data_IF_542523778394
#
_entry.id   IF_542523778394
#
_cell.length_a   1.000
_cell.length_b   1.000
_cell.length_c   1.000
_cell.angle_alpha   90.00
_cell.angle_beta   90.00
_cell.angle_gamma   90.00
#
_symmetry.space_group_name_H-M   'P 1'
#
loop_
_entity.id
_entity.type
_entity.pdbx_description
1 polymer ?
#
# COMPACT_ATOMS: atom_id res chain seq x y z
N UNK A 1 54.10 14.49 -16.63
CA UNK A 1 53.62 14.67 -14.87
C UNK A 1 52.29 14.01 -14.84
N UNK A 2 51.93 13.00 -15.00
CA UNK A 2 51.00 11.80 -14.93
C UNK A 2 49.88 12.36 -13.44
N UNK A 3 49.18 13.15 -13.66
CA UNK A 3 48.17 12.95 -12.31
C UNK A 3 47.32 12.16 -12.42
N UNK A 4 47.40 10.97 -11.37
CA UNK A 4 46.48 10.29 -11.42
C UNK A 4 45.08 10.63 -11.03
N UNK A 5 44.14 10.17 -11.69
CA UNK A 5 42.65 10.13 -11.35
C UNK A 5 42.65 8.93 -10.61
N UNK A 6 42.47 9.39 -9.22
CA UNK A 6 41.96 8.32 -8.30
C UNK A 6 40.38 8.19 -8.19
N UNK A 7 39.40 7.52 -8.95
CA UNK A 7 38.42 7.05 -9.11
C UNK A 7 37.79 6.08 -7.75
N UNK A 8 37.42 7.28 -7.11
CA UNK A 8 36.81 7.00 -5.62
C UNK A 8 35.48 6.30 -6.15
N UNK A 9 35.50 4.72 -5.91
CA UNK A 9 34.79 4.18 -5.94
C UNK A 9 34.01 4.09 -4.53
N UNK A 10 33.05 4.10 -5.04
CA UNK A 10 31.69 4.50 -3.63
C UNK A 10 31.29 3.06 -2.87
N UNK A 11 31.55 3.56 -1.70
CA UNK A 11 31.55 2.33 -0.75
C UNK A 11 30.45 1.57 -1.26
N UNK A 12 30.83 -0.17 -1.00
CA UNK A 12 29.69 -1.19 -1.77
C UNK A 12 28.85 -1.25 -0.42
N UNK A 13 28.95 -0.41 1.01
CA UNK A 13 28.38 -0.75 1.95
C UNK A 13 26.83 -0.12 1.76
N UNK A 14 26.94 1.26 1.30
CA UNK A 14 25.97 2.16 0.91
C UNK A 14 25.29 1.12 0.17
N UNK A 15 25.52 0.35 -0.92
CA UNK A 15 24.54 0.37 -2.00
C UNK A 15 24.34 -1.24 -1.74
N UNK A 16 24.36 -2.12 -0.65
CA UNK A 16 24.12 -2.95 0.23
C UNK A 16 22.47 -2.67 1.57
N UNK A 17 22.84 -1.47 1.58
CA UNK A 17 21.60 -1.05 2.68
C UNK A 17 20.57 -0.63 1.80
N UNK A 18 20.70 0.14 0.49
CA UNK A 18 19.46 0.26 -0.38
C UNK A 18 18.56 -0.77 -1.34
N UNK A 19 19.80 -1.99 -1.38
CA UNK A 19 18.86 -3.17 -1.54
C UNK A 19 18.41 -3.65 -1.00
N UNK A 20 18.67 -4.19 0.33
CA UNK A 20 17.52 -4.60 1.50
C UNK A 20 16.49 -4.02 1.98
N UNK A 21 16.50 -2.44 1.82
CA UNK A 21 15.24 -1.55 1.90
C UNK A 21 14.33 -2.29 0.80
N UNK A 22 14.82 -2.59 -0.39
CA UNK A 22 14.02 -2.65 -2.00
C UNK A 22 13.49 -4.11 -1.49
N UNK A 23 13.72 -5.15 -1.07
CA UNK A 23 13.30 -6.27 -1.08
C UNK A 23 12.36 -6.73 0.54
N UNK A 24 12.34 -5.85 1.60
CA UNK A 24 11.19 -6.23 2.39
C UNK A 24 9.81 -4.90 2.30
N UNK A 25 9.13 -6.35 1.62
CA UNK A 25 7.43 -6.19 1.83
C UNK A 25 6.65 -6.79 2.03
N UNK A 26 5.14 -6.98 2.70
CA UNK A 26 4.47 -6.94 3.20
C UNK A 26 2.74 -7.63 2.23
N UNK A 27 2.34 -8.38 2.06
CA UNK A 27 0.97 -8.68 1.95
C UNK A 27 0.07 -8.57 2.78
N UNK A 28 -0.55 -7.26 2.44
CA UNK A 28 -1.94 -7.12 3.54
C UNK A 28 -3.01 -7.00 2.97
N UNK A 29 -4.39 -7.55 3.82
CA UNK A 29 -5.86 -7.67 3.39
C UNK A 29 -6.44 -6.50 4.32
N UNK A 30 -7.11 -5.94 3.72
CA UNK A 30 -7.84 -4.57 3.94
C UNK A 30 -8.59 -4.21 3.27
N UNK A 31 -10.27 -4.35 3.65
CA UNK A 31 -11.34 -3.92 2.41
C UNK A 31 -12.13 -5.14 1.99
N UNK A 32 -11.28 -5.87 2.06
CA UNK A 32 -11.45 -7.15 1.13
C UNK A 32 -10.92 -7.12 -0.46
N UNK A 33 -9.24 -6.54 -0.50
CA UNK A 33 -8.63 -6.60 -1.33
C UNK A 33 -7.36 -6.46 -0.14
N UNK A 34 -6.17 -7.20 -1.29
CA UNK A 34 -5.33 -7.56 -0.90
C UNK A 34 -4.10 -6.19 -1.83
N UNK A 35 -3.30 -5.69 -0.66
CA UNK A 35 -2.01 -5.05 -1.05
C UNK A 35 -0.86 -5.41 -1.09
N UNK A 36 0.21 -5.11 -1.82
CA UNK A 36 1.53 -5.28 -1.93
C UNK A 36 1.82 -4.05 -1.16
N UNK A 37 2.97 -3.98 0.23
CA UNK A 37 2.96 -2.72 0.55
C UNK A 37 4.92 -2.58 0.83
N UNK A 38 5.51 -1.78 1.17
CA UNK A 38 6.57 -1.17 1.39
C UNK A 38 6.81 -0.30 2.56
N UNK A 39 7.35 -0.36 3.31
CA UNK A 39 7.64 0.97 4.36
C UNK A 39 7.73 2.25 3.67
N UNK A 40 7.19 3.37 3.70
CA UNK A 40 6.99 4.46 3.10
C UNK A 40 6.01 4.50 2.12
N UNK A 41 5.77 3.50 1.42
CA UNK A 41 4.65 3.46 0.38
C UNK A 41 3.24 4.20 1.23
N UNK A 42 2.86 5.00 -0.18
CA UNK A 42 1.11 5.46 -0.10
C UNK A 42 0.71 4.54 -0.75
N UNK A 43 -0.71 4.58 -0.38
CA UNK A 43 -2.00 3.36 -0.33
C UNK A 43 -2.87 4.26 -0.79
N UNK A 44 -3.98 4.43 -1.59
CA UNK A 44 -5.26 4.11 -1.40
C UNK A 44 -6.25 3.04 -1.18
N UNK A 45 -7.12 3.09 -0.09
CA UNK A 45 -7.97 1.90 1.01
C UNK A 45 -9.10 2.50 0.58
N UNK A 46 -10.07 1.15 0.94
CA UNK A 46 -11.02 1.83 1.30
C UNK A 46 -11.47 2.73 2.65
N UNK A 47 -12.77 3.21 2.69
CA UNK A 47 -13.02 3.61 3.92
C UNK A 47 -13.01 3.33 5.09
N UNK A 48 -12.11 3.56 6.21
CA UNK A 48 -11.51 2.87 7.57
C UNK A 48 -12.39 3.72 8.06
N UNK A 49 -13.09 4.79 8.18
CA UNK A 49 -13.81 5.43 9.37
C UNK A 49 -13.18 6.10 9.83
N UNK A 50 -11.76 6.56 10.31
CA UNK A 50 -10.70 6.97 11.00
C UNK A 50 -10.15 8.12 10.88
N UNK A 51 -9.95 8.83 11.41
CA UNK A 51 -9.70 10.40 11.09
C UNK A 51 -8.07 10.70 10.76
N UNK A 52 -7.82 12.00 9.76
CA UNK A 52 -6.95 12.20 9.23
C UNK A 52 -5.86 12.19 10.37
N UNK A 53 -4.43 11.78 10.73
CA UNK A 53 -3.68 12.15 11.45
C UNK A 53 -3.43 10.61 12.37
N UNK A 54 -4.30 9.77 12.26
CA UNK A 54 -4.38 9.11 13.41
C UNK A 54 -3.33 7.76 12.52
N UNK A 55 -2.90 6.96 13.53
CA UNK A 55 -2.32 5.61 13.12
C UNK A 55 -3.36 4.21 13.71
N UNK A 56 -3.48 3.21 12.42
CA UNK A 56 -4.10 2.52 12.25
C UNK A 56 -3.05 1.31 12.09
N UNK A 57 -3.40 0.31 12.97
CA UNK A 57 -2.76 -1.34 12.83
C UNK A 57 -3.34 -2.37 12.02
N UNK A 58 -3.15 -2.97 10.87
CA UNK A 58 -3.56 -3.90 10.07
C UNK A 58 -2.71 -5.33 10.48
N UNK A 59 -3.87 -6.42 10.91
CA UNK A 59 -3.05 -7.49 11.43
C UNK A 59 -3.45 -8.67 10.55
N UNK A 60 -4.11 -8.61 9.71
CA UNK A 60 -4.36 -9.37 8.12
C UNK A 60 -3.41 -9.32 7.28
N UNK A 61 -2.28 -9.99 7.68
CA UNK A 61 -1.06 -9.83 6.63
C UNK A 61 -0.94 -11.22 6.40
N UNK A 62 -0.61 -11.30 5.09
CA UNK A 62 -0.99 -13.01 4.53
C UNK A 62 0.56 -13.26 4.12
N UNK A 63 1.68 -12.32 4.06
CA UNK A 63 2.73 -12.63 3.73
C UNK A 63 3.82 -11.77 3.77
N UNK A 64 4.74 -11.95 4.41
CA UNK A 64 6.10 -10.88 4.33
C UNK A 64 7.55 -11.56 3.70
N UNK A 65 8.13 -10.21 3.25
CA UNK A 65 9.24 -11.00 2.09
C UNK A 65 10.35 -10.14 2.75
N UNK A 66 11.38 -10.68 3.15
CA UNK A 66 12.14 -9.92 3.65
C UNK A 66 13.67 -11.02 3.63
N UNK A 67 14.38 -10.99 4.07
CA UNK A 67 15.90 -12.11 4.25
C UNK A 67 14.86 -13.71 4.20
N UNK A 68 13.62 -13.37 4.74
CA UNK A 68 13.43 -14.69 4.46
C UNK A 68 11.72 -14.84 4.33
N UNK A 69 11.34 -15.49 3.57
CA UNK A 69 9.89 -15.41 2.90
C UNK A 69 8.77 -16.26 3.95
N UNK A 70 7.91 -15.33 4.78
CA UNK A 70 6.59 -15.83 5.63
C UNK A 70 5.80 -15.81 4.83
N UNK A 71 4.57 -16.87 4.46
CA UNK A 71 3.71 -17.38 3.79
C UNK A 71 3.18 -17.64 5.87
N UNK A 72 1.60 -16.90 5.72
CA UNK A 72 0.42 -17.48 6.71
C UNK A 72 -0.41 -18.21 5.61
N UNK A 73 -0.91 -19.33 6.65
CA UNK A 73 -2.30 -20.22 6.06
C UNK A 73 -3.02 -19.73 7.32
N UNK A 74 -4.22 -18.62 6.75
CA UNK A 74 -4.07 -18.02 5.90
C UNK A 74 -3.47 -16.23 6.50
N UNK A 75 -3.13 -16.20 7.49
CA UNK A 75 -2.73 -15.13 7.94
C UNK A 75 -1.37 -15.42 8.89
N UNK A 76 -0.26 -14.64 9.30
CA UNK A 76 0.89 -14.68 9.64
C UNK A 76 0.36 -14.20 10.92
N UNK A 77 0.61 -14.99 11.89
CA UNK A 77 0.35 -14.64 13.82
C UNK A 77 1.82 -13.89 14.16
N UNK A 78 1.21 -12.98 14.28
CA UNK A 78 1.92 -11.78 15.25
C UNK A 78 2.56 -10.73 14.51
N UNK A 79 2.41 -10.65 13.00
CA UNK A 79 2.69 -9.92 11.94
C UNK A 79 1.66 -8.91 12.22
N UNK A 80 2.29 -7.57 12.09
CA UNK A 80 1.40 -6.15 12.07
C UNK A 80 2.07 -5.39 11.13
N UNK A 81 1.20 -4.25 10.47
CA UNK A 81 1.21 -3.44 9.57
C UNK A 81 0.92 -2.07 10.22
N UNK A 82 1.86 -1.26 10.43
CA UNK A 82 1.50 0.21 11.15
C UNK A 82 1.61 0.97 10.27
N UNK A 83 0.10 1.85 9.89
CA UNK A 83 0.13 3.18 8.76
C UNK A 83 -0.78 3.88 9.21
N UNK A 84 -0.32 5.67 8.94
CA UNK A 84 -0.91 6.59 9.37
C UNK A 84 -1.56 7.06 8.16
N UNK A 85 -2.99 7.17 8.87
CA UNK A 85 -3.52 8.31 7.79
C UNK A 85 -3.40 9.53 7.38
N UNK A 86 -3.05 9.95 6.55
CA UNK A 86 -2.79 10.86 5.50
C UNK A 86 -4.04 12.12 5.33
N UNK A 87 -5.42 11.10 4.61
CA UNK A 87 -6.87 12.26 4.38
C UNK A 87 -7.43 10.97 4.03
N UNK A 88 -8.50 11.53 4.38
CA UNK A 88 -9.88 10.91 3.86
C UNK A 88 -10.23 11.86 2.66
N UNK A 89 -11.00 10.99 1.38
CA UNK A 89 -11.73 11.66 0.47
C UNK A 89 -12.51 10.81 -0.42
N UNK A 90 -12.92 11.61 -1.20
CA UNK A 90 -14.13 11.01 -2.47
C UNK A 90 -13.37 11.11 -3.56
N UNK A 91 -13.51 9.73 -4.78
CA UNK A 91 -12.93 10.12 -6.00
C UNK A 91 -14.30 10.89 -6.45
N UNK A 92 -13.52 10.59 -8.54
CA UNK A 92 -14.55 11.45 -9.17
C UNK A 92 -15.76 10.76 -9.24
N UNK A 93 -16.94 11.78 -9.62
CA UNK A 93 -18.25 11.49 -9.88
C UNK A 93 -18.04 10.06 -11.15
N UNK A 94 -18.71 9.05 -10.77
CA UNK A 94 -18.99 8.02 -11.54
C UNK A 94 -20.00 7.92 -12.21
N UNK A 95 -20.79 8.24 -13.45
CA UNK A 95 -22.40 8.01 -13.81
C UNK A 95 -22.64 6.96 -14.57
N UNK A 96 -23.40 6.44 -13.65
CA UNK A 96 -23.84 4.97 -14.03
C UNK A 96 -25.22 5.02 -14.85
N UNK A 97 -25.16 4.56 -15.77
CA UNK A 97 -26.05 4.37 -16.80
C UNK A 97 -26.72 2.63 -16.70
N UNK A 98 -28.13 2.55 -16.44
CA UNK A 98 -28.69 1.76 -16.88
C UNK A 98 -29.71 1.71 -17.72
N UNK A 99 -29.41 0.90 -18.91
CA UNK A 99 -30.62 0.91 -19.96
C UNK A 99 -31.04 -0.22 -20.85
N UNK A 100 -31.95 -0.76 -20.69
CA UNK A 100 -32.85 -2.04 -21.57
C UNK A 100 -33.18 -1.59 -22.58
N UNK A 101 -33.52 -2.10 -23.65
CA UNK A 101 -33.50 -2.14 -25.16
C UNK A 101 -35.10 -2.45 -25.09
N UNK A 102 -35.77 -1.97 -25.71
CA UNK A 102 -37.22 -1.98 -25.91
C UNK A 102 -38.14 -2.12 -24.91
N UNK A 103 -37.40 -1.74 -23.52
CA UNK A 103 -38.48 -1.71 -22.40
C UNK A 103 -38.90 -0.68 -21.57
N UNK A 104 -38.26 1.03 -22.59
CA UNK A 104 -38.39 2.08 -22.04
C UNK A 104 -37.79 2.29 -20.75
N UNK A 105 -37.09 1.33 -20.59
CA UNK A 105 -35.84 1.38 -19.13
C UNK A 105 -34.96 2.21 -18.92
N UNK A 106 -34.67 3.68 -18.38
CA UNK A 106 -33.49 4.15 -18.30
C UNK A 106 -33.37 4.64 -17.37
N UNK A 107 -32.53 5.05 -16.25
CA UNK A 107 -31.67 5.30 -15.25
C UNK A 107 -30.47 5.79 -15.24
N UNK A 108 -29.80 6.90 -14.60
CA UNK A 108 -29.18 7.76 -14.40
C UNK A 108 -28.53 7.59 -13.27
N UNK A 109 -27.58 7.11 -12.76
CA UNK A 109 -27.70 7.01 -11.00
C UNK A 109 -25.50 7.80 -11.10
N UNK A 110 -25.67 8.41 -10.12
CA UNK A 110 -24.27 8.87 -9.60
C UNK A 110 -23.68 8.53 -8.59
N UNK A 111 -22.25 7.54 -8.69
CA UNK A 111 -21.74 7.69 -7.28
C UNK A 111 -20.53 8.16 -7.29
N UNK A 112 -19.80 8.31 -6.30
CA UNK A 112 -18.64 9.34 -5.67
C UNK A 112 -18.11 7.98 -4.65
N UNK A 113 -17.02 7.25 -4.53
CA UNK A 113 -16.05 6.57 -3.60
C UNK A 113 -15.74 6.90 -2.77
N UNK A 114 -15.85 6.83 -1.82
CA UNK A 114 -15.10 7.21 -0.55
C UNK A 114 -14.04 6.48 -0.46
N UNK A 115 -12.65 6.90 -0.02
CA UNK A 115 -11.10 6.13 0.13
C UNK A 115 -10.50 7.58 1.26
N UNK A 116 -9.48 6.14 2.13
CA UNK A 116 -8.74 6.51 3.13
C UNK A 116 -7.75 6.52 2.47
N UNK A 117 -6.31 7.68 2.19
CA UNK A 117 -5.15 7.21 1.70
C UNK A 117 -4.12 7.00 3.71
N UNK A 118 -3.52 6.09 3.39
CA UNK A 118 -2.66 5.93 4.41
C UNK A 118 -1.28 6.12 4.07
N UNK A 119 -0.53 5.86 4.85
CA UNK A 119 1.11 6.39 4.73
C UNK A 119 1.76 4.82 5.59
N UNK A 120 2.19 4.06 4.79
CA UNK A 120 2.70 2.61 5.47
C UNK A 120 4.08 3.16 6.34
N UNK A 121 4.10 3.15 7.89
CA UNK A 121 5.32 3.93 8.73
C UNK A 121 6.28 1.92 8.81
N UNK A 122 5.68 1.52 9.20
CA UNK A 122 6.36 0.29 9.36
C UNK A 122 5.78 -0.96 9.08
N UNK A 123 6.41 -2.20 9.08
CA UNK A 123 6.08 -3.46 8.89
C UNK A 123 6.53 -4.08 9.96
N UNK A 124 5.99 -4.85 10.74
CA UNK A 124 6.39 -5.89 11.99
C UNK A 124 6.32 -7.26 11.42
N UNK A 125 7.29 -8.14 11.26
CA UNK A 125 6.92 -9.14 11.09
C UNK A 125 7.53 -10.43 12.25
#
# INVERSE_FOLDING_TARGET
MCVGLQERKPPTTAILKESEVLFMFAVMETGGKQYKVAEGDVLFIEKLGVEAGETVTFDKVLAVCGDSVNVGAPYITGATVVAEVVKNGKSKKIDVIKYKSKKNEKKKIGHRQDYTVVKINKINA
#
